data_IF_639185738889
#
_entry.id   IF_639185738889
#
_cell.length_a   1.000
_cell.length_b   1.000
_cell.length_c   1.000
_cell.angle_alpha   90.00
_cell.angle_beta   90.00
_cell.angle_gamma   90.00
#
_symmetry.space_group_name_H-M   'P 1'
#
loop_
_entity.id
_entity.type
_entity.pdbx_description
1 polymer ?
#
# COMPACT_ATOMS: atom_id res chain seq x y z
N UNK A 1 -17.07 8.43 7.84
CA UNK A 1 -15.99 9.08 9.13
C UNK A 1 -15.37 10.31 8.03
N UNK A 2 -15.81 11.65 8.28
CA UNK A 2 -15.64 12.38 6.82
C UNK A 2 -13.91 12.91 6.62
N UNK A 3 -13.25 12.22 5.99
CA UNK A 3 -11.75 12.21 5.68
C UNK A 3 -11.45 13.74 5.35
N UNK A 4 -12.00 14.73 5.51
CA UNK A 4 -11.69 15.98 5.14
C UNK A 4 -10.98 16.73 5.72
N UNK A 5 -9.86 17.07 5.57
CA UNK A 5 -8.73 17.82 6.56
C UNK A 5 -9.37 19.28 6.18
N UNK A 6 -9.02 20.01 7.37
CA UNK A 6 -9.84 21.70 7.79
C UNK A 6 -8.63 22.20 6.48
N UNK A 7 -9.55 23.61 6.38
CA UNK A 7 -9.29 24.23 5.40
C UNK A 7 -7.61 25.12 6.20
N UNK A 8 -7.61 25.03 7.36
CA UNK A 8 -6.58 25.94 7.63
C UNK A 8 -5.06 25.00 8.16
N UNK A 9 -5.83 23.84 8.23
CA UNK A 9 -4.25 22.72 7.81
C UNK A 9 -3.88 22.71 6.97
N UNK A 10 -4.37 23.08 6.01
CA UNK A 10 -4.04 22.98 4.37
C UNK A 10 -3.28 24.25 3.88
N UNK A 11 -3.40 25.90 4.54
CA UNK A 11 -2.96 26.52 4.62
C UNK A 11 -1.63 26.62 5.16
N UNK A 12 -1.43 26.53 5.88
CA UNK A 12 -0.20 26.42 7.13
C UNK A 12 0.89 25.18 6.25
N UNK A 13 0.45 24.13 5.55
CA UNK A 13 1.35 23.41 4.90
C UNK A 13 1.59 24.45 3.59
N UNK A 14 0.84 24.80 3.16
CA UNK A 14 0.86 26.08 1.79
C UNK A 14 2.20 26.77 2.30
N UNK A 15 1.86 27.69 3.67
CA UNK A 15 2.84 28.60 3.71
C UNK A 15 4.09 27.90 4.11
N UNK A 16 4.55 26.94 4.92
CA UNK A 16 5.59 26.13 4.85
C UNK A 16 6.35 25.71 3.73
N UNK A 17 5.64 25.32 2.81
CA UNK A 17 5.97 24.76 1.60
C UNK A 17 6.73 26.25 0.93
N UNK A 18 5.62 27.67 0.93
CA UNK A 18 6.10 28.56 0.14
C UNK A 18 7.61 29.24 0.85
N UNK A 19 7.67 29.02 2.39
CA UNK A 19 8.76 29.55 2.81
C UNK A 19 10.21 28.65 2.05
N UNK A 20 9.85 27.65 2.21
CA UNK A 20 11.27 26.61 2.24
C UNK A 20 11.64 27.27 0.63
N UNK A 21 10.66 27.09 -0.73
CA UNK A 21 10.51 27.55 -1.99
C UNK A 21 11.73 28.64 -1.78
N UNK A 22 10.88 30.04 -1.28
CA UNK A 22 11.72 30.77 -0.80
C UNK A 22 12.80 31.44 -0.52
N UNK A 23 13.27 30.59 0.44
CA UNK A 23 14.44 30.79 1.50
C UNK A 23 15.59 30.04 0.64
N UNK A 24 15.62 29.30 -0.24
CA UNK A 24 16.82 28.82 -1.28
C UNK A 24 16.57 28.83 -2.52
N UNK A 25 16.83 29.78 -3.49
CA UNK A 25 16.34 29.75 -4.47
C UNK A 25 17.58 29.14 -5.28
N UNK A 26 17.67 27.98 -5.99
CA UNK A 26 18.55 27.45 -6.37
C UNK A 26 18.81 25.76 -6.57
N UNK A 27 18.84 25.38 -5.05
CA UNK A 27 19.03 24.34 -3.99
C UNK A 27 17.27 23.13 -4.87
N UNK A 28 17.55 21.42 -5.18
CA UNK A 28 16.89 21.02 -5.00
C UNK A 28 16.19 20.82 -3.88
N UNK A 29 14.99 21.01 -3.76
CA UNK A 29 14.13 20.68 -2.06
C UNK A 29 13.74 19.42 -2.14
N UNK A 30 14.50 18.69 -1.41
CA UNK A 30 14.57 17.40 -0.45
C UNK A 30 13.66 17.50 0.50
N UNK A 31 12.30 16.95 0.66
CA UNK A 31 11.69 16.53 1.87
C UNK A 31 10.97 17.52 2.46
N UNK A 32 10.05 18.46 1.95
CA UNK A 32 8.65 19.35 2.31
C UNK A 32 8.32 19.17 3.75
N UNK A 33 8.42 19.07 4.96
CA UNK A 33 7.49 19.25 5.86
C UNK A 33 6.08 19.64 5.53
N UNK A 34 5.38 19.10 4.58
CA UNK A 34 4.33 19.09 4.77
C UNK A 34 3.37 17.88 5.39
N UNK A 35 2.65 17.83 6.05
CA UNK A 35 1.57 17.28 7.04
C UNK A 35 1.92 16.19 6.27
N UNK A 36 1.59 14.82 6.24
CA UNK A 36 1.35 14.10 4.76
C UNK A 36 -0.67 13.65 5.15
N UNK A 37 -0.95 14.17 3.89
CA UNK A 37 -2.66 13.54 4.37
C UNK A 37 -2.73 12.36 4.78
N UNK A 38 -4.04 12.93 5.80
CA UNK A 38 -4.66 11.45 6.57
C UNK A 38 -5.64 11.13 5.22
N UNK A 39 -5.29 10.78 3.99
CA UNK A 39 -6.13 9.95 2.87
C UNK A 39 -4.97 8.18 2.95
N UNK A 40 -5.88 7.63 3.39
CA UNK A 40 -5.06 6.07 3.15
C UNK A 40 -3.78 5.92 3.50
N UNK A 41 -3.15 6.52 4.47
CA UNK A 41 -1.84 6.68 4.23
C UNK A 41 -1.60 5.94 5.62
N UNK A 42 -2.28 4.92 5.89
CA UNK A 42 -1.64 3.39 6.06
C UNK A 42 -1.26 2.56 5.36
N UNK A 43 -0.85 3.07 4.00
CA UNK A 43 -0.11 2.41 3.26
C UNK A 43 0.98 2.14 3.46
N UNK A 44 1.77 0.79 3.18
CA UNK A 44 2.60 -0.07 3.00
C UNK A 44 3.83 0.75 2.62
N UNK A 45 4.26 1.68 3.58
CA UNK A 45 5.65 2.27 3.15
C UNK A 45 7.12 1.40 2.64
N UNK A 46 7.16 1.85 1.88
CA UNK A 46 8.82 1.07 0.90
C UNK A 46 8.02 0.08 0.20
N UNK A 47 7.18 -0.20 -0.73
CA UNK A 47 7.31 -0.68 -1.26
C UNK A 47 7.96 -1.01 -2.54
N UNK A 48 8.62 -2.06 -3.22
CA UNK A 48 9.84 -1.79 -4.49
C UNK A 48 9.18 -1.19 -5.18
N UNK A 49 7.64 -1.48 -6.02
CA UNK A 49 7.33 -0.40 -6.97
C UNK A 49 7.28 1.08 -6.89
N UNK A 50 7.17 1.43 -5.44
CA UNK A 50 6.61 3.21 -5.02
C UNK A 50 5.21 2.92 -5.09
N UNK A 51 4.26 2.28 -5.02
CA UNK A 51 2.97 2.84 -5.60
C UNK A 51 2.73 2.70 -3.72
N UNK A 52 1.75 3.72 -3.68
CA UNK A 52 1.15 3.12 -2.14
C UNK A 52 -0.40 2.11 -2.07
N UNK A 53 0.69 1.05 -1.52
CA UNK A 53 -0.66 -0.73 -0.99
C UNK A 53 -1.59 -0.27 -0.64
N UNK A 54 -3.26 -0.18 -0.55
CA UNK A 54 -4.18 0.13 0.21
C UNK A 54 -3.93 -1.70 0.78
N UNK A 55 -3.80 -2.02 1.85
CA UNK A 55 -3.06 -3.62 2.59
C UNK A 55 -4.95 -3.70 2.97
N UNK A 56 -6.24 -3.10 3.03
CA UNK A 56 -6.97 -3.62 3.13
C UNK A 56 -7.80 -4.42 1.79
N UNK A 57 -7.73 -3.17 0.68
CA UNK A 57 -8.09 -3.56 -0.31
C UNK A 57 -7.35 -4.97 -1.01
N UNK A 58 -6.34 -4.84 -0.40
CA UNK A 58 -5.32 -6.34 -1.67
C UNK A 58 -5.46 -7.14 -0.30
N UNK A 59 -6.17 -7.39 0.78
CA UNK A 59 -6.82 -8.46 1.60
C UNK A 59 -8.04 -8.63 1.29
N UNK A 60 -8.90 -7.76 0.68
CA UNK A 60 -9.91 -8.07 0.26
C UNK A 60 -9.72 -8.50 -1.04
N UNK A 61 -9.16 -8.00 -2.12
CA UNK A 61 -9.00 -9.21 -3.68
C UNK A 61 -8.84 -10.53 -3.45
N UNK A 62 -7.13 -10.87 -2.07
CA UNK A 62 -7.15 -12.29 -2.22
C UNK A 62 -8.08 -13.28 -1.04
N UNK A 63 -8.94 -12.39 -0.39
CA UNK A 63 -9.95 -12.81 0.39
C UNK A 63 -11.17 -13.45 -0.30
N UNK A 64 -11.33 -12.68 -1.77
CA UNK A 64 -12.27 -13.18 -2.62
C UNK A 64 -12.03 -14.00 -3.21
N UNK A 65 -11.02 -14.90 -3.48
CA UNK A 65 -10.76 -15.96 -4.13
C UNK A 65 -11.33 -17.13 -3.17
N UNK A 66 -12.34 -17.70 -4.21
CA UNK A 66 -12.93 -19.07 -3.72
C UNK A 66 -11.98 -20.10 -2.71
N UNK A 67 -12.20 -20.87 -1.34
CA UNK A 67 -11.51 -21.55 -1.00
C UNK A 67 -10.81 -20.46 0.53
N UNK A 68 -10.19 -19.62 0.03
CA UNK A 68 -9.31 -18.74 1.23
C UNK A 68 -9.87 -18.19 2.30
N UNK A 69 -10.08 -18.83 3.25
CA UNK A 69 -10.41 -18.61 4.36
C UNK A 69 -9.96 -17.40 5.23
N UNK A 70 -8.66 -17.00 5.36
CA UNK A 70 -7.92 -15.95 6.03
C UNK A 70 -6.53 -15.52 4.84
N UNK A 71 -5.88 -14.36 5.11
CA UNK A 71 -5.12 -13.71 4.40
C UNK A 71 -4.58 -12.74 5.77
N UNK A 72 -3.35 -13.09 5.74
CA UNK A 72 -2.47 -11.67 6.95
C UNK A 72 -1.64 -11.40 5.67
N UNK A 73 -1.44 -9.74 5.51
CA UNK A 73 -0.15 -9.22 5.24
C UNK A 73 0.72 -9.10 5.88
N UNK A 74 2.14 -8.88 4.88
CA UNK A 74 3.07 -8.32 6.13
C UNK A 74 4.31 -8.05 4.54
N UNK A 75 5.16 -7.04 5.09
CA UNK A 75 6.13 -6.33 4.28
C UNK A 75 7.47 -6.57 4.76
N UNK A 76 7.69 -7.62 4.22
CA UNK A 76 9.47 -7.77 4.17
C UNK A 76 10.27 -6.78 3.68
N UNK A 77 10.93 -5.84 4.29
CA UNK A 77 12.48 -5.10 3.98
C UNK A 77 13.58 -6.07 3.71
N UNK A 78 13.99 -5.94 1.94
CA UNK A 78 15.35 -6.27 1.47
C UNK A 78 15.62 -4.86 1.52
N UNK A 79 17.04 -5.16 2.05
CA UNK A 79 17.81 -4.33 2.50
C UNK A 79 17.82 -2.70 1.42
N UNK A 80 18.29 -1.33 1.59
CA UNK A 80 18.10 -0.16 1.23
C UNK A 80 16.61 0.23 0.61
N UNK A 81 15.27 0.04 1.52
CA UNK A 81 14.29 0.20 1.62
C UNK A 81 13.19 0.01 0.78
N UNK A 82 13.57 -1.27 0.19
CA UNK A 82 12.36 -1.86 -0.51
C UNK A 82 12.00 -3.10 -0.28
N UNK A 83 11.19 -2.90 0.55
CA UNK A 83 9.79 -3.66 0.63
C UNK A 83 9.27 -4.77 -0.02
N UNK A 84 8.83 -5.84 -0.07
CA UNK A 84 7.98 -7.05 -1.10
C UNK A 84 7.04 -7.21 0.17
N UNK A 85 5.56 -7.45 -0.60
CA UNK A 85 4.44 -7.52 -0.10
C UNK A 85 3.95 -8.86 0.14
N UNK A 86 4.45 -9.87 1.22
CA UNK A 86 4.02 -11.05 1.82
C UNK A 86 2.35 -11.48 1.97
N UNK A 87 1.96 -12.12 1.26
CA UNK A 87 0.61 -13.18 1.95
C UNK A 87 0.84 -14.19 2.66
N UNK A 88 0.36 -14.38 3.62
CA UNK A 88 0.21 -15.62 4.60
C UNK A 88 -1.45 -15.86 4.12
N UNK A 89 -1.49 -17.02 3.79
CA UNK A 89 -3.01 -17.36 3.59
C UNK A 89 -3.51 -18.79 3.86
N UNK A 90 -4.84 -18.84 4.65
CA UNK A 90 -4.92 -20.16 4.70
C UNK A 90 -6.37 -20.58 3.86
N UNK A 91 -6.49 -21.92 3.11
CA UNK A 91 -6.91 -22.25 2.25
C UNK A 91 -7.85 -23.69 3.05
N UNK A 92 -9.21 -23.59 2.46
CA UNK A 92 -9.86 -25.06 3.36
C UNK A 92 -9.83 -25.83 1.87
N UNK A 93 -9.49 -26.02 0.86
CA UNK A 93 -8.74 -26.54 -0.19
C UNK A 93 -7.42 -26.65 -0.53
N UNK A 94 -7.18 -27.59 -1.75
CA UNK A 94 -5.80 -27.50 -2.72
C UNK A 94 -5.86 -26.46 -3.55
N UNK A 95 -4.68 -25.73 -3.36
CA UNK A 95 -4.85 -24.57 -4.25
C UNK A 95 -3.27 -24.22 -4.64
N UNK A 96 -3.00 -24.36 -6.26
CA UNK A 96 -1.61 -23.78 -6.18
C UNK A 96 -1.28 -22.38 -6.12
N UNK A 97 0.12 -22.33 -5.46
CA UNK A 97 0.57 -20.57 -5.61
C UNK A 97 0.24 -20.20 -7.49
N UNK A 98 0.31 -20.84 -8.56
CA UNK A 98 0.27 -20.05 -9.87
C UNK A 98 -1.20 -19.60 -9.96
N UNK A 99 -2.14 -20.81 -9.97
CA UNK A 99 -3.87 -20.85 -9.60
C UNK A 99 -3.83 -19.32 -9.19
N UNK A 100 -3.59 -19.34 -7.70
CA UNK A 100 -3.88 -18.53 -7.39
C UNK A 100 -3.16 -17.12 -7.28
N UNK A 101 -1.81 -16.64 -8.27
CA UNK A 101 -1.18 -15.70 -8.29
C UNK A 101 -2.37 -15.36 -9.77
N UNK A 102 -2.63 -16.15 -10.68
CA UNK A 102 -3.67 -15.99 -12.30
C UNK A 102 -4.88 -15.67 -11.43
N UNK A 103 -5.75 -15.62 -10.87
CA UNK A 103 -6.43 -15.25 -9.96
C UNK A 103 -6.46 -13.74 -8.93
N UNK A 104 -5.54 -13.47 -8.41
CA UNK A 104 -5.43 -12.11 -8.24
C UNK A 104 -5.43 -11.15 -9.56
N UNK A 105 -3.89 -11.64 -10.37
CA UNK A 105 -4.16 -10.93 -11.47
C UNK A 105 -5.60 -10.06 -11.96
N UNK A 106 -5.98 -11.63 -12.39
CA UNK A 106 -7.48 -10.85 -13.09
C UNK A 106 -8.18 -10.34 -12.10
N UNK A 107 -8.17 -9.95 -10.95
CA UNK A 107 -9.13 -9.51 -9.49
C UNK A 107 -8.11 -8.12 -9.54
N UNK A 108 -7.24 -7.74 -10.14
CA UNK A 108 -6.80 -6.70 -9.25
C UNK A 108 -7.21 -5.28 -10.34
N UNK A 109 -7.61 -5.21 -11.24
CA UNK A 109 -8.68 -3.97 -12.05
C UNK A 109 -9.85 -3.74 -11.42
N UNK A 110 -10.21 -4.05 -10.43
CA UNK A 110 -11.47 -4.41 -10.15
C UNK A 110 -11.13 -3.60 -7.87
N UNK A 111 -10.34 -3.85 -7.66
CA UNK A 111 -9.84 -3.14 -6.44
C UNK A 111 -8.89 -1.84 -6.28
N UNK A 112 -9.05 -1.15 -6.62
CA UNK A 112 -8.70 0.15 -6.34
C UNK A 112 -7.20 0.03 -5.84
N UNK A 113 -5.96 0.46 -5.74
CA UNK A 113 -5.14 0.33 -4.69
C UNK A 113 -4.66 -0.67 -4.05
N UNK A 114 -5.06 -2.06 -4.91
CA UNK A 114 -4.64 -3.23 -4.51
C UNK A 114 -3.30 -3.45 -5.22
N UNK A 115 -2.42 -4.38 -4.90
CA UNK A 115 -1.34 -5.04 -5.47
C UNK A 115 -1.11 -6.37 -5.32
N UNK A 116 -0.72 -7.17 -6.31
CA UNK A 116 -0.72 -8.63 -6.10
C UNK A 116 0.55 -8.73 -5.69
N UNK A 117 0.47 -9.73 -4.05
CA UNK A 117 1.87 -9.94 -3.71
C UNK A 117 2.72 -10.35 -3.96
N UNK A 118 4.20 -10.22 -3.89
CA UNK A 118 5.29 -10.87 -4.48
C UNK A 118 5.51 -11.91 -4.13
N UNK A 119 5.19 -12.26 -2.98
CA UNK A 119 5.61 -13.43 -2.31
C UNK A 119 4.00 -13.89 -1.75
N UNK A 120 3.37 -15.34 -2.06
CA UNK A 120 2.00 -16.12 -1.13
C UNK A 120 2.55 -17.02 -0.41
N UNK A 121 2.55 -17.51 0.62
CA UNK A 121 2.63 -18.64 1.79
C UNK A 121 1.11 -19.27 1.64
N UNK A 122 0.90 -20.18 1.42
CA UNK A 122 -0.33 -21.30 1.23
C UNK A 122 0.06 -22.36 2.86
N UNK A 123 -1.07 -22.36 3.46
CA UNK A 123 -0.84 -22.57 4.76
C UNK A 123 -2.57 -23.51 4.78
N UNK A 124 -2.31 -24.75 5.15
CA UNK A 124 -3.62 -25.69 5.20
C UNK A 124 -4.70 -25.14 6.51
N UNK A 125 -5.65 -24.75 5.95
CA UNK A 125 -6.76 -24.26 7.10
C UNK A 125 -6.61 -25.51 8.58
#
# INVERSE_FOLDING_TARGET
MSTQRNTSDLLQDLLAVMRTLCGEPGEPINGIPVRAFESTSQHVHGHHSGVAIDSEATRAMVTAVPGIGHCRLDVRHEGFGKGRLLADVRTSGPISVEELLRALHARQPWFAGSVVPDEILINPS
#
